data_IF_649319378772
#
_entry.id   IF_649319378772
#
_cell.length_a   1.000
_cell.length_b   1.000
_cell.length_c   1.000
_cell.angle_alpha   90.00
_cell.angle_beta   90.00
_cell.angle_gamma   90.00
#
_symmetry.space_group_name_H-M   'P 1'
#
loop_
_entity.id
_entity.type
_entity.pdbx_description
1 polymer ?
#
# COMPACT_ATOMS: atom_id res chain seq x y z
N UNK A 1 6.06 44.45 20.85
CA UNK A 1 5.98 43.52 19.49
C UNK A 1 6.79 42.72 19.75
N UNK A 2 5.93 41.31 19.64
CA UNK A 2 6.53 39.46 20.20
C UNK A 2 5.21 38.82 19.09
N UNK A 3 4.37 39.25 18.21
CA UNK A 3 3.61 38.11 17.49
C UNK A 3 4.31 37.80 16.09
N UNK A 4 5.09 37.84 15.79
CA UNK A 4 5.85 37.79 14.76
C UNK A 4 6.23 35.97 14.31
N UNK A 5 6.90 35.63 15.60
CA UNK A 5 7.40 33.83 15.57
C UNK A 5 5.91 33.26 15.37
N UNK A 6 4.77 33.86 16.25
CA UNK A 6 3.81 32.34 16.22
C UNK A 6 2.80 32.64 14.73
N UNK A 7 2.82 33.60 13.98
CA UNK A 7 2.18 33.75 12.66
C UNK A 7 3.10 32.92 11.77
N UNK A 8 4.30 32.75 11.97
CA UNK A 8 4.91 31.99 11.01
C UNK A 8 5.04 30.58 11.34
N UNK A 9 4.87 29.96 12.59
CA UNK A 9 4.53 28.57 12.76
C UNK A 9 3.18 28.26 12.38
N UNK A 10 2.45 29.24 12.68
CA UNK A 10 0.92 28.54 12.28
C UNK A 10 1.11 28.40 10.81
N UNK A 11 1.52 29.46 9.61
CA UNK A 11 1.67 28.78 8.45
C UNK A 11 2.28 28.08 8.16
N UNK A 12 3.07 27.49 8.85
CA UNK A 12 4.25 26.23 8.42
C UNK A 12 3.42 25.13 8.36
N UNK A 13 2.29 24.72 9.17
CA UNK A 13 1.60 23.95 9.58
C UNK A 13 0.58 23.38 8.39
N UNK A 14 0.77 24.34 7.98
CA UNK A 14 -0.79 25.01 6.46
C UNK A 14 0.10 23.67 5.73
N UNK A 15 1.01 23.87 5.41
CA UNK A 15 1.90 23.31 4.01
C UNK A 15 2.26 21.49 4.31
N UNK A 16 1.63 20.86 5.30
CA UNK A 16 1.85 19.74 5.59
C UNK A 16 1.03 18.72 4.38
N UNK A 17 1.31 18.45 3.42
CA UNK A 17 0.70 17.54 2.79
C UNK A 17 0.94 16.07 3.19
N UNK A 18 -0.14 15.18 3.03
CA UNK A 18 0.12 13.83 3.74
C UNK A 18 -0.09 13.29 2.90
N UNK A 19 1.29 12.02 2.74
CA UNK A 19 1.16 10.76 1.91
C UNK A 19 0.41 9.85 2.47
N UNK A 20 -0.78 9.43 1.26
CA UNK A 20 -1.75 8.32 2.01
C UNK A 20 -1.07 6.73 1.50
N UNK A 21 -1.27 5.81 2.69
CA UNK A 21 -1.03 4.09 2.10
C UNK A 21 -2.39 3.60 2.48
N UNK A 22 -3.02 3.06 1.70
CA UNK A 22 -4.25 1.98 1.41
C UNK A 22 -3.83 0.87 0.97
N UNK A 23 -4.25 0.14 1.95
CA UNK A 23 -3.85 -1.49 1.57
C UNK A 23 -4.82 -2.62 2.00
N UNK A 24 -4.61 -3.61 0.72
CA UNK A 24 -6.17 -4.46 1.05
C UNK A 24 -5.54 -5.99 1.12
N UNK A 25 -5.52 -7.01 1.61
CA UNK A 25 -5.23 -8.62 1.45
C UNK A 25 -6.56 -9.09 1.10
N UNK A 26 -6.17 -9.86 0.16
CA UNK A 26 -7.21 -10.81 0.07
C UNK A 26 -6.59 -12.31 -0.12
N UNK A 27 -7.35 -13.47 0.27
CA UNK A 27 -7.14 -14.68 0.70
C UNK A 27 -7.98 -15.35 -0.77
N UNK A 28 -6.52 -16.71 -1.17
CA UNK A 28 -7.24 -17.36 -2.05
C UNK A 28 -7.88 -18.65 -1.68
N UNK A 29 -9.28 -18.46 -2.42
CA UNK A 29 -10.58 -19.68 -2.33
C UNK A 29 -9.26 -21.03 -2.11
N UNK A 30 -9.39 -22.16 -1.34
CA UNK A 30 -9.03 -23.68 -1.28
C UNK A 30 -7.63 -23.54 -1.01
N UNK A 31 -6.90 -22.12 -0.56
CA UNK A 31 -5.15 -22.20 -0.09
C UNK A 31 -5.39 -22.92 1.61
N UNK A 32 -4.18 -23.05 2.08
CA UNK A 32 -4.17 -23.28 3.54
C UNK A 32 -4.49 -21.94 3.94
N UNK A 33 -5.09 -21.84 5.15
CA UNK A 33 -5.46 -20.71 6.20
C UNK A 33 -4.59 -20.69 7.33
N UNK A 34 -2.99 -20.45 7.24
CA UNK A 34 -2.14 -20.39 8.42
C UNK A 34 -2.34 -19.13 9.36
N UNK A 35 -2.53 -19.74 10.78
CA UNK A 35 -2.63 -18.38 11.63
C UNK A 35 -1.55 -17.34 11.10
N UNK A 36 -1.80 -15.82 11.78
CA UNK A 36 -1.61 -14.69 11.44
C UNK A 36 0.39 -14.74 12.17
N UNK A 37 1.11 -14.30 11.39
CA UNK A 37 2.22 -14.62 11.43
C UNK A 37 3.05 -13.05 12.31
N UNK A 38 4.22 -12.67 13.10
CA UNK A 38 4.89 -11.82 13.10
C UNK A 38 4.96 -10.83 11.84
N UNK A 39 4.44 -9.74 11.84
CA UNK A 39 5.36 -8.69 10.37
C UNK A 39 6.46 -8.94 10.21
N UNK A 40 7.20 -8.87 11.09
CA UNK A 40 8.53 -8.28 11.06
C UNK A 40 9.35 -10.02 10.76
N UNK A 41 8.43 -10.92 10.76
CA UNK A 41 9.16 -12.27 10.33
C UNK A 41 8.70 -12.63 8.84
N UNK A 42 7.87 -11.61 8.19
CA UNK A 42 7.74 -11.51 6.40
C UNK A 42 8.56 -11.25 5.82
N UNK A 43 9.28 -11.62 5.07
CA UNK A 43 10.08 -11.24 3.95
C UNK A 43 9.44 -10.97 3.00
N UNK A 44 9.86 -9.82 2.28
CA UNK A 44 9.91 -9.03 0.75
C UNK A 44 10.88 -9.49 -0.05
N UNK A 45 10.29 -9.98 -0.83
CA UNK A 45 10.72 -10.82 -2.16
C UNK A 45 10.29 -10.26 -3.70
N UNK A 46 11.44 -9.72 -4.04
CA UNK A 46 11.59 -8.65 -5.69
C UNK A 46 11.57 -9.99 -6.52
N UNK A 47 12.13 -11.34 -6.78
CA UNK A 47 12.19 -12.18 -7.20
C UNK A 47 11.04 -13.41 -6.95
N UNK A 48 11.09 -14.28 -7.89
CA UNK A 48 10.35 -15.55 -7.59
C UNK A 48 11.14 -16.50 -6.73
N UNK A 49 10.67 -17.21 -5.17
CA UNK A 49 11.73 -17.72 -4.32
C UNK A 49 11.65 -19.53 -5.20
N UNK A 50 12.69 -19.60 -4.47
CA UNK A 50 13.65 -20.79 -4.85
C UNK A 50 12.81 -21.83 -4.10
N UNK A 51 12.55 -22.20 -3.00
CA UNK A 51 12.11 -22.96 -1.87
C UNK A 51 9.97 -23.25 -2.13
N UNK A 52 10.26 -24.86 -1.73
CA UNK A 52 8.94 -24.78 -2.41
C UNK A 52 7.74 -24.05 -1.27
N UNK A 53 6.91 -23.06 -2.05
CA UNK A 53 5.49 -22.63 -1.00
C UNK A 53 4.11 -22.91 -1.52
N UNK A 54 3.35 -22.34 -0.78
CA UNK A 54 2.10 -22.38 -1.35
C UNK A 54 1.71 -20.63 -1.27
N UNK A 55 0.64 -20.82 -2.39
CA UNK A 55 0.50 -19.16 -2.16
C UNK A 55 -1.07 -19.20 -1.60
N UNK A 56 -1.20 -18.11 -0.68
CA UNK A 56 -1.85 -18.38 0.23
C UNK A 56 -2.91 -17.35 0.29
N UNK A 57 -2.22 -16.04 -0.83
CA UNK A 57 -3.06 -14.84 -0.97
C UNK A 57 -2.07 -13.60 -1.93
N UNK A 58 -3.08 -12.18 -2.23
CA UNK A 58 -2.34 -11.17 -2.55
C UNK A 58 -2.92 -10.02 -1.54
N UNK A 59 -1.70 -9.44 -1.69
CA UNK A 59 -1.68 -7.73 -0.87
C UNK A 59 -1.33 -6.80 -2.11
N UNK A 60 -3.00 -5.84 -2.15
CA UNK A 60 -2.01 -4.27 -2.81
C UNK A 60 -2.13 -3.33 -1.81
N UNK A 61 -1.25 -2.24 -2.84
CA UNK A 61 -0.85 -1.39 -1.46
C UNK A 61 -1.38 -0.44 -3.20
N UNK A 62 -1.81 0.76 -2.38
CA UNK A 62 -2.19 1.66 -3.30
C UNK A 62 -1.81 3.26 -2.23
N UNK A 63 -0.65 3.60 -3.13
CA UNK A 63 0.14 4.69 -2.45
C UNK A 63 -0.32 6.18 -3.12
N UNK A 64 0.09 7.36 -2.28
CA UNK A 64 -0.02 8.91 -2.94
C UNK A 64 1.28 8.89 -3.60
N UNK A 65 1.17 9.26 -4.72
CA UNK A 65 2.42 10.04 -6.09
C UNK A 65 3.13 11.37 -5.23
N UNK A 66 2.36 12.48 -5.02
CA UNK A 66 2.60 13.46 -4.13
C UNK A 66 1.60 13.73 -3.70
N UNK A 67 2.44 13.72 -1.67
CA UNK A 67 3.70 13.67 -1.50
C UNK A 67 3.74 11.89 -1.86
N UNK A 68 5.32 11.81 -2.95
CA UNK A 68 5.16 10.14 -2.05
C UNK A 68 5.23 9.48 -0.44
N UNK A 69 4.53 8.36 0.00
CA UNK A 69 5.11 7.72 1.13
C UNK A 69 6.76 7.06 1.16
N UNK A 70 7.78 7.23 1.86
CA UNK A 70 8.79 6.70 2.03
C UNK A 70 8.74 5.05 2.17
N UNK A 71 9.50 4.75 1.48
CA UNK A 71 9.43 3.15 0.93
C UNK A 71 9.00 2.26 1.66
N UNK A 72 9.96 2.00 3.05
CA UNK A 72 10.07 1.67 4.44
C UNK A 72 8.52 1.34 4.96
N UNK A 73 7.77 2.38 4.94
CA UNK A 73 6.18 3.00 5.27
C UNK A 73 5.45 1.67 4.29
N UNK A 74 5.46 1.87 3.10
CA UNK A 74 4.64 1.00 2.26
C UNK A 74 5.39 -0.80 2.37
N UNK A 75 6.43 -0.65 2.55
CA UNK A 75 7.10 -1.98 2.69
C UNK A 75 6.53 -2.74 4.08
N UNK A 76 6.96 -2.09 5.15
CA UNK A 76 6.10 -1.96 6.83
C UNK A 76 4.59 -2.37 6.73
N UNK A 77 3.84 -1.71 5.76
CA UNK A 77 2.05 -1.94 5.36
C UNK A 77 2.05 -3.22 4.75
N UNK A 78 2.99 -3.59 3.87
CA UNK A 78 2.85 -4.69 3.31
C UNK A 78 3.13 -5.80 4.05
N UNK A 79 4.30 -5.75 4.97
CA UNK A 79 4.62 -7.10 5.76
C UNK A 79 3.22 -7.21 6.50
N UNK A 80 2.82 -5.84 7.24
CA UNK A 80 1.72 -6.26 8.10
C UNK A 80 0.60 -6.87 7.64
N UNK A 81 -0.45 -6.59 6.26
CA UNK A 81 -1.10 -6.99 5.52
C UNK A 81 -0.55 -8.90 5.53
N UNK A 82 0.40 -8.80 5.08
CA UNK A 82 0.71 -10.65 4.35
C UNK A 82 1.25 -11.41 5.75
N UNK A 83 1.59 -10.68 7.15
CA UNK A 83 1.22 -11.04 8.14
C UNK A 83 0.05 -11.34 8.91
N UNK A 84 -1.12 -11.16 8.57
CA UNK A 84 -2.14 -11.13 8.87
C UNK A 84 -2.62 -12.07 7.93
N UNK A 85 -2.67 -12.92 6.79
CA UNK A 85 -2.41 -13.79 6.32
C UNK A 85 -1.98 -15.15 6.73
N UNK A 86 -0.68 -15.01 7.37
CA UNK A 86 -0.46 -16.24 8.12
C UNK A 86 1.31 -16.31 6.80
N UNK A 87 1.83 -15.29 6.36
CA UNK A 87 2.58 -15.60 5.41
C UNK A 87 3.84 -15.42 6.09
N UNK A 88 4.64 -16.02 5.35
CA UNK A 88 6.41 -16.27 5.46
C UNK A 88 6.79 -15.27 5.03
N UNK A 89 6.58 -14.80 3.84
CA UNK A 89 6.79 -14.01 2.60
C UNK A 89 6.15 -13.36 1.14
N UNK A 90 6.22 -12.27 0.71
CA UNK A 90 5.67 -11.29 -0.21
C UNK A 90 6.21 -11.16 -1.22
N UNK A 91 5.88 -12.23 -2.48
CA UNK A 91 6.38 -11.62 -3.35
C UNK A 91 6.25 -10.33 -4.17
N UNK A 92 6.61 -9.80 -4.88
CA UNK A 92 6.23 -8.23 -5.19
C UNK A 92 6.19 -8.60 -6.82
N UNK A 93 5.01 -8.55 -7.56
CA UNK A 93 4.87 -9.01 -8.90
C UNK A 93 4.56 -7.85 -9.68
N UNK A 94 3.99 -6.60 -9.08
CA UNK A 94 3.27 -5.41 -9.84
C UNK A 94 3.99 -4.44 -8.81
N UNK A 95 4.41 -3.18 -9.86
CA UNK A 95 4.46 -1.68 -9.29
C UNK A 95 4.96 -0.79 -9.69
N UNK A 96 3.37 0.38 -10.24
CA UNK A 96 3.84 0.97 -11.20
C UNK A 96 2.53 2.10 -10.67
N UNK A 97 3.03 3.43 -11.40
CA UNK A 97 2.26 4.54 -11.35
C UNK A 97 0.92 4.51 -12.27
N UNK A 98 -0.34 4.20 -11.36
CA UNK A 98 -1.45 4.33 -12.70
C UNK A 98 -2.77 4.88 -11.61
N UNK A 99 -3.79 4.85 -12.43
CA UNK A 99 -5.09 6.01 -11.79
C UNK A 99 -5.62 4.70 -10.71
N UNK A 100 -5.54 5.01 -9.50
CA UNK A 100 -6.29 4.00 -8.22
C UNK A 100 -7.17 4.64 -7.95
N UNK A 101 -8.22 5.82 -8.70
CA UNK A 101 -9.46 5.76 -8.42
C UNK A 101 -9.41 6.95 -9.26
N UNK A 102 -10.80 7.55 -9.00
CA UNK A 102 -11.38 8.94 -10.45
C UNK A 102 -12.48 9.57 -9.59
N UNK A 103 -11.87 11.19 -9.51
CA UNK A 103 -13.24 11.86 -9.06
C UNK A 103 -14.38 12.23 -10.35
N UNK A 104 -15.64 11.90 -10.09
CA UNK A 104 -16.49 12.19 -11.02
C UNK A 104 -17.19 13.35 -10.42
N UNK A 105 -17.35 14.09 -11.50
CA UNK A 105 -18.36 15.26 -11.51
C UNK A 105 -19.03 16.08 -12.57
N UNK A 106 -20.23 16.19 -12.12
CA UNK A 106 -21.06 17.19 -12.98
C UNK A 106 -22.73 16.45 -12.97
N UNK A 107 -23.32 16.64 -14.44
CA UNK A 107 -24.77 16.59 -14.58
C UNK A 107 -24.47 14.66 -15.16
N UNK A 108 -26.09 14.20 -14.86
CA UNK A 108 -25.87 12.41 -15.38
C UNK A 108 -25.58 12.25 -16.60
N UNK A 109 -26.18 13.07 -17.28
CA UNK A 109 -25.37 12.83 -18.62
C UNK A 109 -24.20 13.67 -19.33
N UNK A 110 -23.58 14.39 -18.88
CA UNK A 110 -22.64 15.11 -18.84
C UNK A 110 -21.54 15.24 -17.62
N UNK A 111 -21.16 13.87 -17.47
CA UNK A 111 -19.70 13.83 -16.53
C UNK A 111 -18.92 14.25 -16.62
N UNK A 112 -17.84 14.70 -15.97
CA UNK A 112 -16.53 14.88 -16.11
C UNK A 112 -15.73 13.83 -14.99
N UNK A 113 -14.66 13.14 -16.08
CA UNK A 113 -14.09 11.84 -14.97
C UNK A 113 -12.30 12.73 -14.62
N UNK A 114 -12.10 12.55 -14.13
CA UNK A 114 -10.79 13.06 -13.32
C UNK A 114 -10.18 12.00 -12.52
N UNK A 115 -9.03 11.45 -13.58
CA UNK A 115 -8.31 10.31 -12.70
C UNK A 115 -7.23 10.71 -11.08
N UNK A 116 -7.53 9.72 -10.60
CA UNK A 116 -6.50 10.08 -9.24
C UNK A 116 -5.12 8.62 -9.62
N UNK A 117 -4.23 9.78 -9.75
CA UNK A 117 -2.75 8.21 -10.35
C UNK A 117 -2.13 8.32 -8.62
N UNK A 118 -2.01 7.07 -8.75
CA UNK A 118 -1.09 6.43 -7.51
C UNK A 118 0.05 5.29 -7.90
N UNK A 119 0.80 5.35 -6.95
CA UNK A 119 1.80 3.83 -6.74
C UNK A 119 0.84 2.59 -6.50
N UNK A 120 0.64 1.53 -7.75
CA UNK A 120 0.01 0.53 -7.08
C UNK A 120 1.23 -0.50 -6.81
N UNK A 121 1.13 -1.30 -5.66
CA UNK A 121 1.84 -2.28 -5.61
C UNK A 121 1.23 -3.62 -5.26
N UNK A 122 1.47 -4.48 -5.96
CA UNK A 122 1.01 -6.12 -5.92
C UNK A 122 1.68 -7.05 -5.22
N UNK A 123 1.94 -7.69 -3.90
CA UNK A 123 2.68 -8.95 -3.36
C UNK A 123 1.66 -10.01 -3.97
N UNK A 124 2.14 -11.23 -3.54
CA UNK A 124 1.35 -12.64 -3.37
C UNK A 124 2.23 -12.98 -1.92
N UNK A 125 1.00 -13.15 -1.19
CA UNK A 125 1.24 -13.83 0.11
C UNK A 125 1.25 -15.30 -0.18
N UNK A 126 2.80 -15.83 0.67
CA UNK A 126 3.01 -16.93 0.39
C UNK A 126 3.50 -17.54 2.00
N UNK A 127 3.12 -19.19 2.02
CA UNK A 127 3.80 -19.83 2.66
C UNK A 127 4.60 -20.73 2.43
N UNK A 128 6.07 -20.92 3.11
CA UNK A 128 7.01 -22.08 2.64
C UNK A 128 6.33 -23.24 3.17
N UNK A 129 6.59 -24.23 2.74
CA UNK A 129 5.94 -25.75 2.96
C UNK A 129 7.30 -26.36 3.75
#
# INVERSE_FOLDING_TARGET
MKAAPLVTAALALLLAACASIDATSTQYVGAPHPAATSPDSVQILREEPKKPFDRIGEVKIDASTDPAPAVADVENRLRAEAAQLGADAVVIVYDRIQPVGAYVSGPYWAATVQGIEGQRLIGIAIKYR
#
